data_IF_865048376720
#
_entry.id   IF_865048376720
#
_cell.length_a   1.000
_cell.length_b   1.000
_cell.length_c   1.000
_cell.angle_alpha   90.00
_cell.angle_beta   90.00
_cell.angle_gamma   90.00
#
_symmetry.space_group_name_H-M   'P 1'
#
loop_
_entity.id
_entity.type
_entity.pdbx_description
1 polymer ?
#
# COMPACT_ATOMS: atom_id res chain seq x y z
N UNK A 1 39.81 -14.83 -18.97
CA UNK A 1 39.73 -13.87 -20.20
C UNK A 1 38.35 -12.70 -20.62
N UNK A 2 38.82 -11.63 -20.00
CA UNK A 2 38.80 -10.60 -20.81
C UNK A 2 38.62 -10.02 -21.79
N UNK A 3 37.74 -9.15 -21.81
CA UNK A 3 37.23 -8.16 -23.51
C UNK A 3 37.37 -7.01 -22.50
N UNK A 4 38.22 -6.30 -22.65
CA UNK A 4 38.39 -4.67 -22.20
C UNK A 4 38.47 -4.26 -24.02
N UNK A 5 37.94 -2.77 -24.14
CA UNK A 5 38.27 -1.79 -25.10
C UNK A 5 37.01 -0.88 -24.92
N UNK A 6 37.00 0.17 -24.27
CA UNK A 6 37.53 1.86 -24.00
C UNK A 6 37.05 2.82 -25.14
N UNK A 7 36.79 3.96 -24.67
CA UNK A 7 37.07 5.43 -25.32
C UNK A 7 35.41 5.73 -25.77
N UNK A 8 34.85 6.92 -25.73
CA UNK A 8 35.63 8.43 -24.86
C UNK A 8 34.45 9.52 -24.81
N UNK A 9 34.85 10.66 -23.76
CA UNK A 9 34.26 11.78 -23.25
C UNK A 9 33.41 12.50 -24.52
N UNK A 10 32.46 13.01 -23.74
CA UNK A 10 32.00 14.82 -24.11
C UNK A 10 30.89 14.85 -23.00
N UNK A 11 30.26 15.38 -21.74
CA UNK A 11 30.34 17.28 -21.96
C UNK A 11 28.90 17.75 -22.02
N UNK A 12 27.88 17.79 -20.79
CA UNK A 12 27.33 19.06 -20.41
C UNK A 12 26.66 19.99 -21.05
N UNK A 13 25.79 20.41 -20.96
CA UNK A 13 25.47 21.49 -21.26
C UNK A 13 24.61 21.87 -19.86
N UNK A 14 24.46 23.07 -19.55
CA UNK A 14 23.85 23.63 -18.12
C UNK A 14 23.50 25.05 -18.76
N UNK A 15 22.51 25.77 -19.03
CA UNK A 15 21.91 26.66 -19.27
C UNK A 15 21.27 27.56 -18.41
N UNK A 16 21.33 28.18 -17.53
CA UNK A 16 21.20 29.70 -17.17
C UNK A 16 21.29 30.75 -17.86
N UNK A 17 20.26 31.27 -17.80
CA UNK A 17 20.35 32.82 -18.46
C UNK A 17 20.23 33.89 -17.50
N UNK A 18 20.86 34.74 -17.31
CA UNK A 18 20.71 36.02 -16.26
C UNK A 18 20.56 37.06 -17.17
N UNK A 19 19.26 38.01 -17.36
CA UNK A 19 19.16 39.33 -17.56
C UNK A 19 18.82 40.12 -16.72
N UNK A 20 19.43 41.22 -16.39
CA UNK A 20 19.10 42.27 -14.95
C UNK A 20 18.91 43.42 -16.13
N UNK A 21 17.57 43.95 -15.18
CA UNK A 21 17.27 45.46 -15.56
C UNK A 21 16.15 45.94 -15.12
N UNK A 22 15.33 46.56 -14.35
CA UNK A 22 14.31 47.43 -14.36
C UNK A 22 13.62 47.16 -13.13
N UNK A 23 13.96 48.06 -12.00
CA UNK A 23 12.70 48.36 -11.04
C UNK A 23 11.54 49.43 -11.76
N UNK A 24 10.25 48.67 -11.22
CA UNK A 24 9.13 49.58 -11.16
C UNK A 24 7.74 49.03 -10.21
N UNK A 25 7.48 49.38 -9.17
CA UNK A 25 6.53 48.83 -8.37
C UNK A 25 5.30 48.22 -9.36
N UNK A 26 4.71 46.71 -9.00
CA UNK A 26 3.25 47.26 -7.61
C UNK A 26 3.39 45.84 -6.94
N UNK A 27 3.54 45.69 -6.32
CA UNK A 27 3.47 43.92 -5.72
C UNK A 27 2.06 43.80 -5.26
N UNK A 28 1.50 42.90 -6.37
CA UNK A 28 0.38 42.51 -6.29
C UNK A 28 -0.12 41.77 -4.67
N UNK A 29 -0.78 42.52 -3.88
CA UNK A 29 -1.13 41.50 -2.44
C UNK A 29 -2.47 40.75 -2.94
N UNK A 30 -2.05 39.36 -3.33
CA UNK A 30 -3.29 38.48 -3.58
C UNK A 30 -3.62 37.98 -2.43
N UNK A 31 -4.74 38.48 -1.59
CA UNK A 31 -5.20 37.96 -0.57
C UNK A 31 -5.26 36.24 0.14
N UNK A 32 -4.59 35.65 0.46
CA UNK A 32 -4.27 34.11 0.45
C UNK A 32 -5.80 33.82 1.32
N UNK A 33 -7.21 33.13 0.41
CA UNK A 33 -8.09 32.94 1.13
C UNK A 33 -7.38 31.87 2.52
N UNK A 34 -7.93 32.25 3.67
CA UNK A 34 -7.86 31.19 4.50
C UNK A 34 -8.60 30.09 4.20
N UNK A 35 -8.06 29.31 3.86
CA UNK A 35 -8.46 27.62 3.69
C UNK A 35 -9.10 27.44 5.02
N UNK A 36 -10.68 26.99 4.72
CA UNK A 36 -11.29 26.74 6.40
C UNK A 36 -10.43 25.30 6.85
N UNK A 37 -9.98 25.07 8.49
CA UNK A 37 -9.16 24.16 8.63
C UNK A 37 -9.76 22.86 8.34
N UNK A 38 -9.09 21.94 7.82
CA UNK A 38 -9.64 20.73 7.24
C UNK A 38 -10.43 19.77 8.88
N UNK A 39 -11.48 19.79 8.51
CA UNK A 39 -12.44 19.09 9.49
C UNK A 39 -12.00 18.00 10.30
N UNK A 40 -11.21 17.95 11.54
CA UNK A 40 -10.47 16.65 11.90
C UNK A 40 -11.80 15.93 11.24
N UNK A 41 -10.71 14.74 10.70
CA UNK A 41 -11.82 13.18 10.60
C UNK A 41 -11.80 12.79 11.69
N UNK A 42 -13.02 12.88 12.84
CA UNK A 42 -13.14 12.16 13.67
C UNK A 42 -13.36 10.82 13.31
N UNK A 43 -12.68 9.85 13.39
CA UNK A 43 -12.30 8.44 13.32
C UNK A 43 -13.87 7.85 13.55
N UNK A 44 -14.83 7.45 12.59
CA UNK A 44 -16.31 7.32 12.86
C UNK A 44 -16.28 6.32 13.65
N UNK A 45 -16.88 6.20 14.46
CA UNK A 45 -17.25 5.42 15.46
C UNK A 45 -17.55 4.15 14.41
N UNK A 46 -17.42 2.36 14.46
CA UNK A 46 -17.95 1.67 13.57
C UNK A 46 -19.09 1.51 12.98
N UNK A 47 -19.12 1.76 12.01
CA UNK A 47 -19.97 1.93 11.37
C UNK A 47 -20.91 0.47 11.27
N UNK A 48 -21.54 0.35 11.94
CA UNK A 48 -22.97 -1.23 11.97
C UNK A 48 -23.96 -0.67 10.90
N UNK A 49 -24.34 -1.64 10.17
CA UNK A 49 -25.46 -1.35 8.81
C UNK A 49 -26.59 -1.86 9.84
N UNK A 50 -27.56 -1.75 9.70
CA UNK A 50 -29.03 -1.86 9.95
C UNK A 50 -29.39 -3.11 10.04
N UNK A 51 -28.57 -4.10 9.44
CA UNK A 51 -28.27 -5.75 9.21
C UNK A 51 -27.63 -6.37 10.38
N UNK A 52 -26.83 -5.42 10.70
CA UNK A 52 -25.63 -6.07 12.04
C UNK A 52 -24.34 -6.00 11.59
N UNK A 53 -24.06 -6.17 10.20
CA UNK A 53 -22.76 -6.04 10.02
C UNK A 53 -22.05 -4.68 10.15
N UNK A 54 -21.23 -5.03 10.45
CA UNK A 54 -19.84 -4.00 11.23
C UNK A 54 -18.47 -4.01 10.12
N UNK A 55 -18.29 -2.10 10.10
CA UNK A 55 -17.30 -2.35 9.20
C UNK A 55 -16.06 -2.39 10.12
N UNK A 56 -15.38 -3.16 9.59
CA UNK A 56 -13.99 -3.21 10.16
C UNK A 56 -12.85 -1.70 9.29
N UNK A 57 -12.75 -1.25 10.23
CA UNK A 57 -11.79 -0.04 10.38
C UNK A 57 -10.21 -0.39 10.45
N UNK A 58 -9.73 -1.39 9.17
CA UNK A 58 -8.42 -1.93 8.97
C UNK A 58 -7.29 -0.24 8.47
N UNK A 59 -6.16 -0.85 9.43
CA UNK A 59 -5.47 0.54 9.33
C UNK A 59 -4.91 0.12 8.34
N UNK A 60 -4.98 0.19 6.84
CA UNK A 60 -4.52 -0.79 5.63
C UNK A 60 -4.46 0.45 4.52
N UNK A 61 -3.83 0.28 3.56
CA UNK A 61 -3.80 1.49 2.50
C UNK A 61 -3.93 -0.06 1.37
N UNK A 62 -4.50 0.80 0.15
CA UNK A 62 -4.11 -0.25 -1.17
C UNK A 62 -5.88 -0.92 -0.61
N UNK A 63 -6.01 -1.86 -1.70
CA UNK A 63 -6.93 -2.97 -2.04
C UNK A 63 -6.99 -4.20 -1.16
N UNK A 64 -7.59 -4.44 -0.05
CA UNK A 64 -7.98 -5.56 1.16
C UNK A 64 -8.77 -6.28 0.42
N UNK A 65 -8.45 -7.45 0.03
CA UNK A 65 -9.29 -8.50 -0.50
C UNK A 65 -9.19 -10.00 -0.07
N UNK A 66 -10.04 -10.83 -0.88
CA UNK A 66 -9.93 -12.38 -0.01
C UNK A 66 -9.56 -13.28 1.48
N UNK A 67 -10.54 -12.39 2.07
CA UNK A 67 -10.61 -12.77 3.70
C UNK A 67 -10.87 -14.08 4.14
N UNK A 68 -10.03 -14.18 4.76
CA UNK A 68 -10.54 -16.07 5.43
C UNK A 68 -10.30 -15.75 7.06
N UNK A 69 -11.16 -16.19 7.74
CA UNK A 69 -11.01 -16.12 9.14
C UNK A 69 -10.26 -16.96 9.60
N UNK A 70 -9.33 -17.06 10.47
CA UNK A 70 -8.57 -17.64 11.69
C UNK A 70 -9.63 -18.77 12.43
N UNK A 71 -9.25 -19.97 12.51
CA UNK A 71 -9.80 -21.24 13.36
C UNK A 71 -10.56 -20.52 14.30
N UNK A 72 -9.59 -19.57 15.21
CA UNK A 72 -10.37 -19.54 16.96
C UNK A 72 -11.20 -18.32 16.11
N UNK A 73 -11.78 -17.82 15.12
CA UNK A 73 -12.56 -15.85 14.98
C UNK A 73 -11.53 -15.12 15.13
N UNK A 74 -10.21 -14.94 15.69
CA UNK A 74 -9.68 -14.10 16.92
C UNK A 74 -8.86 -12.73 15.30
N UNK A 75 -8.70 -13.58 14.55
CA UNK A 75 -8.06 -13.26 13.12
C UNK A 75 -8.66 -13.18 11.76
N UNK A 76 -8.37 -12.30 11.25
CA UNK A 76 -8.58 -12.18 9.75
C UNK A 76 -7.10 -12.33 8.39
N UNK A 77 -7.21 -12.75 7.79
CA UNK A 77 -6.25 -12.92 7.10
C UNK A 77 -6.75 -12.58 5.98
N UNK A 78 -6.20 -11.26 4.84
CA UNK A 78 -6.50 -10.88 4.39
C UNK A 78 -5.10 -10.72 2.92
N UNK A 79 -5.50 -10.83 1.48
CA UNK A 79 -4.61 -10.04 0.31
C UNK A 79 -4.66 -8.64 0.63
N UNK A 80 -3.38 -7.95 0.24
CA UNK A 80 -3.46 -6.28 0.12
C UNK A 80 -3.05 -6.10 -1.41
N UNK A 81 -3.62 -6.00 -1.90
CA UNK A 81 -2.88 -5.46 -3.71
C UNK A 81 -2.00 -3.74 -3.15
N UNK A 82 -0.96 -3.37 -2.83
CA UNK A 82 -0.32 -1.97 -2.72
C UNK A 82 -1.03 -1.46 -3.67
N UNK A 83 -0.85 -1.58 -4.76
CA UNK A 83 -0.75 -0.39 -6.15
C UNK A 83 -2.14 -0.35 -6.81
N UNK A 84 -3.29 -0.71 -6.10
CA UNK A 84 -4.50 -1.07 -6.35
C UNK A 84 -5.25 -2.19 -6.43
N UNK A 85 -6.64 -2.34 -6.95
CA UNK A 85 -7.56 -3.89 -7.18
C UNK A 85 -6.16 -4.05 -8.26
N UNK A 86 -6.28 -5.67 -7.77
CA UNK A 86 -5.84 -6.97 -8.29
C UNK A 86 -3.89 -6.16 -9.15
N UNK A 87 -3.67 -5.43 -8.85
CA UNK A 87 -2.08 -4.86 -9.07
C UNK A 87 -0.99 -5.49 -8.49
N UNK A 88 0.10 -6.02 -8.58
CA UNK A 88 1.00 -6.36 -7.62
C UNK A 88 2.26 -5.66 -7.76
N UNK A 89 3.07 -5.58 -6.42
CA UNK A 89 2.23 -6.48 -5.27
C UNK A 89 1.69 -6.83 -4.52
N UNK A 90 1.04 -7.99 -3.95
CA UNK A 90 0.27 -8.30 -3.13
C UNK A 90 0.88 -9.15 -2.13
N UNK A 91 0.70 -7.98 -0.75
CA UNK A 91 0.72 -8.80 0.53
C UNK A 91 0.06 -10.00 1.32
N UNK A 92 0.24 -9.98 2.09
CA UNK A 92 -0.34 -10.79 3.19
C UNK A 92 -0.58 -10.58 4.27
N UNK A 93 -1.50 -10.14 4.77
CA UNK A 93 -1.72 -9.51 6.23
C UNK A 93 -2.77 -10.17 7.05
N UNK A 94 -2.73 -10.54 8.46
CA UNK A 94 -3.71 -10.29 9.20
C UNK A 94 -3.90 -9.34 10.42
N UNK A 95 -5.17 -9.11 10.54
CA UNK A 95 -5.93 -8.36 10.82
C UNK A 95 -6.54 -8.68 12.50
N UNK A 96 -6.04 -8.42 13.83
CA UNK A 96 -6.63 -9.32 15.15
C UNK A 96 -7.62 -8.05 15.65
N UNK A 97 -8.66 -8.85 16.18
CA UNK A 97 -10.32 -8.17 15.91
C UNK A 97 -10.06 -7.85 17.72
N UNK A 98 -9.13 -8.40 18.31
CA UNK A 98 -9.34 -7.49 19.58
C UNK A 98 -8.26 -6.44 20.05
N UNK A 99 -6.68 -6.66 19.68
CA UNK A 99 -6.17 -5.25 19.73
C UNK A 99 -6.12 -4.32 18.61
N UNK A 100 -6.92 -4.31 17.64
CA UNK A 100 -7.32 -3.82 16.21
C UNK A 100 -5.85 -3.27 15.41
N UNK A 101 -5.06 -4.51 15.74
CA UNK A 101 -3.85 -3.92 15.27
C UNK A 101 -3.50 -5.51 13.35
N UNK A 102 -2.91 -4.72 12.66
CA UNK A 102 -2.60 -5.73 11.36
C UNK A 102 -1.28 -5.63 11.46
N UNK A 103 -1.02 -6.70 11.20
CA UNK A 103 0.57 -7.66 10.91
C UNK A 103 0.79 -8.01 9.70
N UNK A 104 1.81 -8.19 9.15
CA UNK A 104 2.62 -8.71 7.62
C UNK A 104 2.70 -9.74 8.19
N UNK A 105 2.53 -10.85 7.22
CA UNK A 105 2.93 -12.18 7.29
C UNK A 105 4.24 -12.27 5.88
N UNK A 106 3.49 -11.62 4.70
CA UNK A 106 4.23 -11.57 3.70
C UNK A 106 4.45 -10.42 2.72
N UNK A 107 5.77 -10.07 2.20
CA UNK A 107 5.70 -8.49 1.77
C UNK A 107 7.13 -8.27 1.17
N UNK A 108 6.98 -9.59 -0.12
CA UNK A 108 8.59 -10.03 -0.80
C UNK A 108 8.75 -9.12 -2.20
N UNK A 109 7.53 -8.21 -2.61
CA UNK A 109 7.12 -7.90 -3.70
C UNK A 109 6.99 -9.01 -4.78
N UNK A 110 6.37 -9.80 -4.51
CA UNK A 110 6.01 -10.78 -5.61
C UNK A 110 4.16 -10.75 -5.29
N UNK A 111 3.36 -11.15 -6.15
CA UNK A 111 2.27 -10.89 -5.51
C UNK A 111 1.78 -12.44 -5.00
N UNK A 112 1.17 -12.27 -3.40
CA UNK A 112 1.29 -13.11 -2.58
C UNK A 112 -0.63 -13.36 -2.49
N UNK A 113 -1.12 -14.37 -2.91
CA UNK A 113 -2.50 -14.45 -2.99
C UNK A 113 -3.45 -15.56 -2.27
N UNK A 114 -4.33 -14.94 -1.00
CA UNK A 114 -4.89 -16.30 -0.31
C UNK A 114 -6.11 -16.94 -0.53
N UNK A 115 -6.53 -18.17 -0.40
CA UNK A 115 -7.79 -18.37 -0.94
C UNK A 115 -8.60 -17.36 -0.10
N UNK A 116 -9.96 -17.23 -0.38
CA UNK A 116 -11.21 -16.45 0.58
C UNK A 116 -12.13 -17.69 1.47
N UNK A 117 -11.81 -17.24 3.01
CA UNK A 117 -12.75 -18.74 3.27
C UNK A 117 -11.86 -19.93 3.64
N UNK A 118 -11.06 -20.15 3.36
CA UNK A 118 -9.85 -21.34 3.28
C UNK A 118 -8.66 -21.36 3.34
N UNK A 119 -8.09 -20.57 3.83
CA UNK A 119 -6.79 -20.23 3.73
C UNK A 119 -5.96 -21.03 4.95
N UNK A 120 -6.76 -21.40 5.84
CA UNK A 120 -6.44 -21.90 7.61
C UNK A 120 -6.30 -22.91 7.46
N UNK A 121 -4.83 -23.43 8.01
CA UNK A 121 -5.24 -25.16 8.49
C UNK A 121 -5.34 -24.67 10.03
N UNK A 122 -6.65 -25.65 10.72
CA UNK A 122 -7.23 -25.49 11.65
C UNK A 122 -6.21 -25.78 12.85
N UNK A 123 -5.61 -27.48 12.70
CA UNK A 123 -4.45 -27.73 13.36
C UNK A 123 -2.69 -27.77 13.54
N UNK A 124 -2.43 -26.60 12.29
CA UNK A 124 -1.24 -26.36 12.15
C UNK A 124 -0.98 -25.02 12.56
N UNK A 125 -2.04 -24.41 12.63
CA UNK A 125 -1.93 -22.62 12.27
C UNK A 125 -1.73 -22.09 11.07
N UNK A 126 -1.46 -22.82 10.09
CA UNK A 126 -0.70 -22.51 8.95
C UNK A 126 -1.76 -22.00 8.09
N UNK A 127 -1.43 -21.29 7.03
CA UNK A 127 -2.16 -20.42 5.94
C UNK A 127 -1.61 -20.98 4.13
N UNK A 128 -2.05 -21.60 3.41
CA UNK A 128 -2.35 -22.07 1.98
C UNK A 128 -2.48 -20.61 1.23
N UNK A 129 -1.35 -20.15 0.41
CA UNK A 129 -1.42 -18.92 -0.67
C UNK A 129 -0.36 -19.62 -2.10
N UNK A 130 -0.93 -18.76 -2.83
CA UNK A 130 -0.44 -18.85 -4.50
C UNK A 130 0.82 -17.37 -4.00
N UNK A 131 2.19 -18.09 -4.86
CA UNK A 131 2.75 -16.39 -5.14
C UNK A 131 3.30 -16.80 -5.94
N UNK A 132 3.71 -15.41 -6.80
CA UNK A 132 4.24 -15.16 -8.02
C UNK A 132 5.81 -14.75 -7.90
N UNK A 133 6.38 -15.85 -7.07
CA UNK A 133 7.78 -15.32 -6.78
C UNK A 133 8.57 -16.07 -7.88
N UNK A 134 9.95 -15.77 -7.96
CA UNK A 134 10.70 -16.64 -8.99
C UNK A 134 10.75 -17.87 -8.28
N UNK A 135 10.99 -18.78 -9.48
CA UNK A 135 11.15 -18.84 -10.68
C UNK A 135 9.38 -19.05 -11.52
N UNK A 136 8.41 -19.60 -10.82
CA UNK A 136 7.34 -19.69 -11.43
C UNK A 136 5.95 -19.09 -10.21
N UNK A 137 4.71 -19.19 -10.40
CA UNK A 137 3.42 -19.00 -9.82
C UNK A 137 3.29 -20.49 -8.70
N UNK A 138 3.83 -20.73 -7.65
CA UNK A 138 3.61 -21.86 -7.06
C UNK A 138 2.86 -21.33 -5.73
N UNK A 139 2.45 -22.70 -5.51
CA UNK A 139 1.04 -23.08 -3.62
C UNK A 139 2.23 -23.11 -2.37
N UNK A 140 2.59 -21.69 -1.62
CA UNK A 140 2.85 -22.17 -0.55
C UNK A 140 2.10 -22.10 1.01
#
# INVERSE_FOLDING_TARGET
MRNIIHHIFALIIFTVVLLLGGCHNVASFATAAVQPAATPIIASAPTTRADGTVLLAIPASGSLQNPAWSPDSGKLLFTRFVNGYNTEPADLLTFDLTTKLTRTLVFDGSGNVNLPGSAWNRVTGYIAFSSSRDPHDEIY
#
